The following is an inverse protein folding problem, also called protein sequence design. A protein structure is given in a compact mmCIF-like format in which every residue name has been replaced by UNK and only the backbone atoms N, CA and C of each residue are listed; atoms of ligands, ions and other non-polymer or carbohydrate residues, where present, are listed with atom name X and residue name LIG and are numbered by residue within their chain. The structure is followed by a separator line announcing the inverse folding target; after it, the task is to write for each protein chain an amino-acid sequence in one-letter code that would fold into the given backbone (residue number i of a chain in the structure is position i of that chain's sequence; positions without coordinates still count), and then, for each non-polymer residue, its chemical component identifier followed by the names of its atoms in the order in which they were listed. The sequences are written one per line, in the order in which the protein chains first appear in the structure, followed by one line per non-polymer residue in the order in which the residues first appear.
data_IF_922630847387
#
_entry.id   IF_922630847387
#
_cell.length_a   1.000
_cell.length_b   1.000
_cell.length_c   1.000
_cell.angle_alpha   90.00
_cell.angle_beta   90.00
_cell.angle_gamma   90.00
#
_symmetry.space_group_name_H-M   'P 1'
#
loop_
_entity.id
_entity.type
_entity.pdbx_description
1 polymer ?
#
# COMPACT_ATOMS: atom_id res chain seq x y z
N UNK A 1 -25.43 3.23 32.05
CA UNK A 1 -25.60 3.09 30.53
C UNK A 1 -26.04 1.66 30.56
N UNK A 2 -27.41 0.85 29.86
CA UNK A 2 -27.31 -0.19 29.47
C UNK A 2 -27.36 -0.02 28.26
N UNK A 3 -25.91 -0.68 28.01
CA UNK A 3 -25.12 -1.27 26.55
C UNK A 3 -23.88 -2.10 26.16
N UNK A 4 -24.82 -2.62 25.40
CA UNK A 4 -23.74 -4.22 25.41
C UNK A 4 -22.72 -3.57 24.35
N UNK A 5 -21.68 -3.71 24.81
CA UNK A 5 -20.60 -2.94 23.21
C UNK A 5 -18.97 -4.21 23.60
N UNK A 6 -18.76 -4.44 22.62
CA UNK A 6 -17.72 -5.40 22.55
C UNK A 6 -16.57 -5.24 21.66
N UNK A 7 -15.47 -4.94 22.07
CA UNK A 7 -14.15 -4.85 21.28
C UNK A 7 -13.49 -6.00 20.54
N UNK A 8 -13.17 -5.59 19.50
CA UNK A 8 -11.95 -6.57 18.74
C UNK A 8 -10.61 -5.92 18.51
N UNK A 9 -9.72 -6.22 18.72
CA UNK A 9 -7.99 -5.88 18.43
C UNK A 9 -8.24 -6.50 17.11
N UNK A 10 -7.52 -6.11 15.85
CA UNK A 10 -7.01 -6.49 15.02
C UNK A 10 -5.28 -6.36 14.92
N UNK A 11 -4.66 -7.21 14.27
CA UNK A 11 -3.30 -6.92 14.45
C UNK A 11 -2.48 -7.98 12.89
N UNK A 12 -1.92 -8.81 13.60
CA UNK A 12 -1.19 -9.51 12.07
C UNK A 12 -2.36 -9.74 11.03
N UNK A 13 -3.48 -10.80 11.57
CA UNK A 13 -4.58 -10.48 10.40
C UNK A 13 -5.34 -9.35 9.86
N UNK A 14 -4.73 -8.39 10.05
CA UNK A 14 -5.09 -6.94 9.33
C UNK A 14 -4.24 -7.03 8.40
N UNK A 15 -3.01 -6.74 9.13
CA UNK A 15 -1.84 -6.73 8.25
C UNK A 15 -1.53 -7.73 6.93
N UNK A 16 -1.84 -8.76 7.01
CA UNK A 16 -1.49 -10.08 6.33
C UNK A 16 -3.14 -10.23 5.44
N UNK A 17 -4.22 -9.33 4.98
CA UNK A 17 -4.95 -9.78 4.82
C UNK A 17 -5.46 -9.67 2.95
N UNK A 18 -4.56 -10.73 2.41
CA UNK A 18 -4.28 -10.27 1.36
C UNK A 18 -6.13 -10.92 0.63
N UNK A 19 -6.08 -12.01 1.08
CA UNK A 19 -7.36 -12.25 0.54
C UNK A 19 -8.45 -10.94 -0.18
N UNK A 20 -8.71 -9.97 0.76
CA UNK A 20 -9.18 -8.71 0.95
C UNK A 20 -8.28 -6.94 0.25
N UNK A 21 -7.15 -7.34 -0.53
CA UNK A 21 -6.09 -6.39 -0.53
C UNK A 21 -7.08 -5.17 -1.59
N UNK A 22 -6.58 -3.78 -1.21
CA UNK A 22 -7.08 -3.23 -2.09
C UNK A 22 -6.87 -3.63 -3.22
N UNK A 23 -7.24 -3.35 -4.61
CA UNK A 23 -6.56 -3.04 -6.00
C UNK A 23 -5.90 -2.10 -6.12
N UNK A 24 -5.79 -0.72 -5.63
CA UNK A 24 -5.17 0.20 -5.59
C UNK A 24 -3.72 -0.42 -4.87
N UNK A 25 -3.65 -0.54 -4.08
CA UNK A 25 -2.21 -1.04 -2.66
C UNK A 25 -1.58 -2.55 -3.84
N UNK A 26 -2.78 -3.56 -4.33
CA UNK A 26 -1.52 -4.38 -4.99
C UNK A 26 -0.95 -4.03 -6.18
N UNK A 27 -1.56 -3.18 -7.20
CA UNK A 27 -0.74 -2.10 -8.73
C UNK A 27 0.27 -1.00 -8.18
N UNK A 28 -0.40 -0.34 -7.17
CA UNK A 28 0.67 1.14 -6.92
C UNK A 28 2.07 0.03 -5.87
N UNK A 29 2.04 -1.25 -5.57
CA UNK A 29 3.20 -1.91 -4.70
C UNK A 29 4.16 -2.77 -5.66
N UNK A 30 3.19 -2.80 -7.12
CA UNK A 30 4.07 -3.88 -8.21
C UNK A 30 4.53 -2.72 -9.13
N UNK A 31 3.92 -1.60 -9.16
CA UNK A 31 4.65 -0.44 -9.86
C UNK A 31 6.14 -0.01 -8.85
N UNK A 32 5.31 0.23 -8.04
CA UNK A 32 6.93 0.98 -7.15
C UNK A 32 7.63 -0.11 -6.99
N UNK A 33 7.90 -1.47 -6.62
CA UNK A 33 8.89 -2.83 -7.21
C UNK A 33 9.37 -2.43 -8.85
N UNK A 34 8.58 -2.52 -9.87
CA UNK A 34 8.85 -2.24 -11.14
C UNK A 34 10.30 -1.06 -11.73
N UNK A 35 9.94 0.20 -10.74
CA UNK A 35 10.50 1.58 -11.11
C UNK A 35 11.21 1.55 -10.30
N UNK A 36 11.55 0.97 -9.03
CA UNK A 36 13.00 0.74 -8.36
C UNK A 36 13.81 -0.50 -8.94
N UNK A 37 13.58 -1.33 -9.60
CA UNK A 37 14.01 -2.37 -10.81
C UNK A 37 14.73 -1.56 -11.55
N UNK A 38 14.11 -0.38 -12.48
CA UNK A 38 14.42 0.09 -13.33
C UNK A 38 15.42 1.33 -13.25
N UNK A 39 15.19 2.06 -12.04
CA UNK A 39 16.09 3.24 -11.62
C UNK A 39 17.65 2.12 -10.97
N UNK A 40 17.21 1.07 -10.48
CA UNK A 40 18.83 0.82 -9.71
C UNK A 40 19.50 -0.22 -11.21
N UNK A 41 19.10 -0.36 -12.36
CA UNK A 41 19.72 -0.59 -13.66
C UNK A 41 20.42 0.36 -14.37
N UNK A 42 19.54 1.74 -13.96
CA UNK A 42 20.48 3.19 -14.17
C UNK A 42 20.80 3.53 -13.69
N UNK A 43 21.60 2.85 -12.96
CA UNK A 43 22.46 3.20 -12.19
C UNK A 43 22.07 4.17 -10.16
N UNK A 44 20.72 4.24 -10.14
CA UNK A 44 20.51 5.00 -9.30
C UNK A 44 21.01 4.25 -7.96
N UNK A 45 21.45 4.76 -6.76
CA UNK A 45 21.77 4.32 -5.22
C UNK A 45 20.81 4.95 -4.62
N UNK A 46 20.57 4.62 -3.46
CA UNK A 46 20.02 5.63 -2.52
C UNK A 46 18.84 6.30 -2.46
N UNK A 47 17.89 5.86 -3.66
CA UNK A 47 16.99 6.24 -3.57
C UNK A 47 15.58 5.25 -3.29
N UNK A 48 14.47 6.35 -2.64
CA UNK A 48 13.25 5.74 -2.25
C UNK A 48 12.21 6.05 -3.48
N UNK A 49 11.56 4.87 -4.04
CA UNK A 49 10.51 4.99 -4.97
C UNK A 49 9.21 5.58 -4.32
N UNK A 50 8.62 6.86 -4.75
CA UNK A 50 7.27 7.33 -4.29
C UNK A 50 5.94 7.39 -5.27
N UNK A 51 5.29 6.91 -4.41
CA UNK A 51 3.96 7.38 -5.17
C UNK A 51 3.15 8.74 -5.51
N UNK A 52 3.27 9.52 -6.58
CA UNK A 52 2.67 10.81 -7.37
C UNK A 52 1.03 10.91 -6.96
N UNK A 53 0.35 11.28 -6.24
CA UNK A 53 -1.02 11.39 -6.88
C UNK A 53 -1.66 12.25 -8.16
N UNK A 54 -1.95 11.63 -8.93
CA UNK A 54 -2.38 13.06 -10.27
C UNK A 54 -3.56 14.25 -9.81
N UNK A 55 -3.35 15.27 -10.31
CA UNK A 55 -4.26 16.24 -10.04
C UNK A 55 -5.82 15.84 -10.87
N UNK A 56 -6.88 15.90 -10.12
CA UNK A 56 -8.03 15.41 -10.55
C UNK A 56 -8.63 15.22 -9.79
N UNK A 57 -10.53 15.56 -9.94
CA UNK A 57 -11.49 14.63 -9.40
C UNK A 57 -11.28 12.96 -8.86
N UNK A 58 -10.58 12.40 -9.64
CA UNK A 58 -10.65 10.89 -9.07
C UNK A 58 -9.19 10.61 -8.79
N UNK A 59 -9.60 9.51 -8.07
CA UNK A 59 -8.32 9.05 -7.30
C UNK A 59 -7.24 8.43 -8.57
#
# INVERSE_FOLDING_TARGET
LQVKARSVKLGMAQRSATHCSSATDNEEAFLAGQAAVQAAVNGETDKMVTLLRSDGENY
#
